data_IF_015993304591
#
_entry.id   IF_015993304591
#
_cell.length_a   1.000
_cell.length_b   1.000
_cell.length_c   1.000
_cell.angle_alpha   90.00
_cell.angle_beta   90.00
_cell.angle_gamma   90.00
#
_symmetry.space_group_name_H-M   'P 1'
#
loop_
_entity.id
_entity.type
_entity.pdbx_description
1 polymer ?
#
# COMPACT_ATOMS: atom_id res chain seq x y z
N UNK A 1 -29.20 3.84 14.45
CA UNK A 1 -27.81 3.71 14.49
C UNK A 1 -27.12 3.36 15.15
N UNK A 2 -26.47 2.04 14.64
CA UNK A 2 -26.24 0.93 15.81
C UNK A 2 -24.65 0.77 15.11
N UNK A 3 -24.63 0.57 13.70
CA UNK A 3 -23.10 0.27 12.79
C UNK A 3 -22.47 1.41 12.73
N UNK A 4 -22.75 2.88 12.68
CA UNK A 4 -21.73 4.06 12.86
C UNK A 4 -21.14 4.06 14.39
N UNK A 5 -21.80 3.84 15.60
CA UNK A 5 -21.30 3.54 16.39
C UNK A 5 -20.36 2.70 17.13
N UNK A 6 -20.88 1.48 16.19
CA UNK A 6 -19.57 0.29 16.19
C UNK A 6 -18.49 0.37 15.63
N UNK A 7 -18.42 1.18 14.78
CA UNK A 7 -17.44 1.87 13.27
C UNK A 7 -16.49 2.59 14.08
N UNK A 8 -17.15 3.23 14.48
CA UNK A 8 -16.36 4.51 15.93
C UNK A 8 -15.89 4.15 16.98
N UNK A 9 -16.43 2.74 17.74
CA UNK A 9 -15.64 2.42 18.87
C UNK A 9 -14.28 1.61 18.05
N UNK A 10 -14.45 0.84 17.11
CA UNK A 10 -13.44 0.42 16.77
C UNK A 10 -12.08 0.92 16.58
N UNK A 11 -12.43 2.80 15.76
CA UNK A 11 -11.57 3.53 15.58
C UNK A 11 -10.82 4.12 16.32
N UNK A 12 -11.97 4.07 17.36
CA UNK A 12 -11.79 4.70 18.82
C UNK A 12 -10.35 4.00 19.66
N UNK A 13 -10.89 3.00 19.96
CA UNK A 13 -10.18 1.30 20.23
C UNK A 13 -8.74 1.91 19.46
N UNK A 14 -8.42 1.42 18.15
CA UNK A 14 -7.02 1.48 17.23
C UNK A 14 -6.60 2.39 17.62
N UNK A 15 -7.27 3.45 17.70
CA UNK A 15 -6.24 5.18 17.94
C UNK A 15 -5.77 5.09 19.35
N UNK A 16 -6.25 3.91 20.18
CA UNK A 16 -5.63 4.34 21.74
C UNK A 16 -4.50 2.94 21.99
N UNK A 17 -4.66 2.21 21.18
CA UNK A 17 -3.92 1.01 21.73
C UNK A 17 -3.48 0.57 20.04
N UNK A 18 -3.37 0.81 19.04
CA UNK A 18 -2.75 -0.09 17.54
C UNK A 18 -4.29 -1.11 18.16
N UNK A 19 -5.39 -2.06 18.98
CA UNK A 19 -5.87 -2.47 18.61
C UNK A 19 -7.19 -2.43 18.42
N UNK A 20 -7.79 -2.79 17.41
CA UNK A 20 -9.35 -2.22 17.32
C UNK A 20 -10.37 -3.11 18.58
N UNK A 21 -9.84 -3.86 19.09
CA UNK A 21 -10.85 -5.26 19.95
C UNK A 21 -10.67 -4.37 21.46
N UNK A 22 -9.67 -3.43 21.62
CA UNK A 22 -9.47 -2.90 23.20
C UNK A 22 -9.49 -1.46 22.91
N UNK A 23 -9.17 -0.66 23.75
CA UNK A 23 -9.08 0.39 24.59
C UNK A 23 -7.30 0.57 24.97
N UNK A 24 -7.32 -0.58 25.74
CA UNK A 24 -5.87 -0.31 26.64
C UNK A 24 -5.60 -1.92 26.61
N UNK A 25 -3.78 -2.17 26.31
CA UNK A 25 -3.32 -3.53 26.44
C UNK A 25 -3.59 -4.24 27.69
N UNK A 26 -3.25 -3.41 28.93
CA UNK A 26 -4.00 -4.14 30.07
C UNK A 26 -5.33 -4.63 30.47
N UNK A 27 -6.34 -3.88 29.24
CA UNK A 27 -7.49 -4.54 29.67
C UNK A 27 -8.06 -5.50 28.67
N UNK A 28 -8.75 -6.59 28.86
CA UNK A 28 -9.26 -7.22 27.79
C UNK A 28 -10.70 -7.34 27.87
N UNK A 29 -11.20 -6.34 29.09
CA UNK A 29 -13.06 -5.93 28.70
C UNK A 29 -13.33 -5.58 27.17
N UNK A 30 -13.54 -6.55 26.32
CA UNK A 30 -14.90 -5.81 25.68
C UNK A 30 -15.69 -5.46 25.92
N UNK A 31 -16.31 -4.30 24.54
CA UNK A 31 -17.71 -3.85 25.26
C UNK A 31 -18.77 -4.91 24.23
N UNK A 32 -19.53 -5.13 25.25
CA UNK A 32 -20.78 -6.42 25.02
C UNK A 32 -20.97 -5.81 23.57
N UNK A 33 -21.83 -7.50 22.49
CA UNK A 33 -22.36 -7.35 21.29
C UNK A 33 -21.65 -7.05 20.15
N UNK A 34 -20.13 -6.70 20.83
CA UNK A 34 -19.15 -6.32 19.10
C UNK A 34 -18.56 -7.46 19.04
N UNK A 35 -18.73 -8.19 17.87
CA UNK A 35 -17.84 -9.05 17.20
C UNK A 35 -16.32 -8.78 17.09
N UNK A 36 -15.53 -9.75 17.36
CA UNK A 36 -13.97 -9.07 17.48
C UNK A 36 -13.73 -8.77 15.95
N UNK A 37 -13.07 -7.79 15.90
CA UNK A 37 -12.15 -7.42 14.58
C UNK A 37 -10.86 -8.57 14.08
N UNK A 38 -10.80 -9.38 12.87
CA UNK A 38 -9.71 -10.16 12.88
C UNK A 38 -8.69 -9.82 12.27
N UNK A 39 -7.80 -10.34 12.85
CA UNK A 39 -6.47 -10.25 12.57
C UNK A 39 -6.19 -10.18 10.89
N UNK A 40 -5.44 -9.50 10.32
CA UNK A 40 -4.89 -9.31 8.94
C UNK A 40 -3.57 -10.63 9.33
N UNK A 41 -3.81 -11.79 8.28
CA UNK A 41 -2.80 -12.43 7.96
C UNK A 41 -1.96 -11.98 6.31
N UNK A 42 -1.22 -12.34 6.01
CA UNK A 42 -0.73 -12.26 5.05
C UNK A 42 -0.17 -14.23 4.17
N UNK A 43 -0.96 -15.02 5.04
CA UNK A 43 -0.91 -15.99 4.62
C UNK A 43 -1.82 -17.17 3.47
N UNK A 44 -1.65 -17.90 2.97
CA UNK A 44 -2.97 -18.67 2.48
C UNK A 44 -3.93 -19.13 3.28
N UNK A 45 -5.26 -18.52 3.27
CA UNK A 45 -5.85 -18.16 4.17
C UNK A 45 -6.01 -17.04 5.21
N UNK A 46 -5.58 -16.11 5.00
CA UNK A 46 -5.49 -14.75 5.20
C UNK A 46 -6.19 -13.93 4.53
N UNK A 47 -6.11 -12.66 4.53
CA UNK A 47 -6.37 -11.24 4.08
C UNK A 47 -7.97 -11.20 4.55
N UNK A 48 -7.87 -11.13 5.87
CA UNK A 48 -9.56 -10.91 6.81
C UNK A 48 -9.18 -9.57 6.76
N UNK A 49 -10.52 -8.96 6.57
CA UNK A 49 -11.48 -8.08 6.61
C UNK A 49 -12.45 -8.10 7.12
N UNK A 50 -12.98 -6.87 7.87
CA UNK A 50 -13.88 -6.69 8.77
C UNK A 50 -14.92 -6.22 7.39
N UNK A 51 -16.43 -6.53 7.50
CA UNK A 51 -17.26 -6.12 6.52
C UNK A 51 -18.15 -5.11 7.05
N UNK A 52 -18.45 -4.03 7.10
CA UNK A 52 -19.34 -3.02 7.44
C UNK A 52 -20.67 -3.07 7.25
N UNK A 53 -21.64 -4.03 7.35
CA UNK A 53 -23.05 -4.04 7.34
C UNK A 53 -23.50 -4.54 8.68
N UNK A 54 -24.83 -4.43 8.68
CA UNK A 54 -25.46 -4.98 10.49
C UNK A 54 -24.82 -6.02 10.63
N UNK A 55 -24.38 -6.55 10.76
CA UNK A 55 -24.08 -7.99 10.95
C UNK A 55 -22.65 -8.13 11.59
N UNK A 56 -22.08 -6.84 10.74
CA UNK A 56 -20.66 -7.03 11.00
C UNK A 56 -19.75 -8.56 10.85
N UNK A 57 -19.52 -9.21 9.89
CA UNK A 57 -19.00 -10.20 9.40
C UNK A 57 -17.51 -10.09 9.27
N UNK A 58 -17.04 -11.37 9.68
CA UNK A 58 -15.47 -11.47 8.95
C UNK A 58 -15.43 -12.36 7.88
N UNK A 59 -14.71 -11.89 6.95
CA UNK A 59 -14.34 -12.56 5.83
C UNK A 59 -13.10 -12.38 5.37
N UNK A 60 -12.67 -12.77 4.31
CA UNK A 60 -11.34 -13.34 4.27
C UNK A 60 -11.38 -12.53 2.29
N UNK A 61 -10.17 -12.57 1.49
CA UNK A 61 -9.51 -12.31 0.38
C UNK A 61 -10.73 -11.32 -0.58
N UNK A 62 -10.93 -10.29 0.10
CA UNK A 62 -11.33 -8.95 -0.42
C UNK A 62 -11.08 -8.85 -2.21
N UNK A 63 -11.49 -9.45 -2.87
CA UNK A 63 -11.41 -9.26 -4.51
C UNK A 63 -9.95 -9.38 -4.41
N UNK A 64 -10.01 -10.95 -4.43
CA UNK A 64 -8.13 -11.42 -4.67
C UNK A 64 -7.94 -11.80 -6.40
N UNK A 65 -8.74 -12.25 -7.21
CA UNK A 65 -9.00 -12.29 -8.24
C UNK A 65 -8.50 -10.71 -9.41
N UNK A 66 -9.16 -9.83 -8.89
CA UNK A 66 -8.85 -8.52 -9.35
C UNK A 66 -7.38 -7.74 -9.17
N UNK A 67 -7.10 -8.17 -7.45
CA UNK A 67 -5.88 -7.66 -7.01
C UNK A 67 -5.47 -8.14 -7.58
N UNK A 68 -4.99 -9.52 -8.08
CA UNK A 68 -4.07 -10.59 -9.10
C UNK A 68 -4.13 -9.72 -10.06
N UNK A 69 -5.23 -9.80 -10.85
CA UNK A 69 -5.10 -9.11 -12.20
C UNK A 69 -4.06 -7.68 -12.11
N UNK A 70 -4.16 -6.93 -11.55
CA UNK A 70 -4.08 -5.30 -11.53
C UNK A 70 -2.29 -6.03 -11.26
N UNK A 71 -1.86 -6.96 -10.53
CA UNK A 71 -0.50 -7.33 -10.44
C UNK A 71 0.11 -7.62 -11.75
N UNK A 72 -0.88 -8.86 -12.62
CA UNK A 72 -0.03 -9.41 -13.76
C UNK A 72 0.20 -7.53 -14.67
N UNK A 73 -0.84 -7.06 -14.77
CA UNK A 73 -1.13 -5.70 -15.65
C UNK A 73 0.05 -4.67 -15.24
N UNK A 74 0.60 -4.73 -14.09
CA UNK A 74 2.22 -4.02 -13.39
C UNK A 74 3.64 -5.24 -14.69
N UNK A 75 3.21 -6.00 -14.18
CA UNK A 75 4.36 -7.31 -15.02
C UNK A 75 4.19 -6.74 -16.74
N UNK A 76 3.19 -6.83 -17.37
CA UNK A 76 3.04 -6.55 -18.49
C UNK A 76 3.26 -5.14 -19.42
N UNK A 77 3.15 -4.43 -17.79
CA UNK A 77 3.70 -2.85 -18.41
C UNK A 77 5.41 -2.98 -18.33
N UNK A 78 5.86 -3.56 -17.43
CA UNK A 78 7.24 -3.36 -16.61
C UNK A 78 8.16 -4.22 -18.34
N UNK A 79 7.50 -4.68 -18.85
CA UNK A 79 7.89 -5.67 -19.90
C UNK A 79 7.64 -5.25 -21.37
N UNK A 80 6.38 -4.11 -21.69
CA UNK A 80 6.42 -3.15 -22.31
C UNK A 80 7.31 -2.31 -22.70
N UNK A 81 7.58 -1.70 -21.93
CA UNK A 81 8.33 -0.66 -21.49
C UNK A 81 9.98 -0.62 -21.48
N UNK A 82 10.47 -2.05 -21.73
CA UNK A 82 11.39 -2.45 -21.70
C UNK A 82 11.79 -2.94 -23.12
N UNK A 83 10.73 -2.45 -24.43
CA UNK A 83 10.92 -3.44 -25.57
C UNK A 83 10.43 -1.83 -26.18
N UNK A 84 10.23 -0.64 -25.89
CA UNK A 84 10.86 0.75 -26.58
C UNK A 84 12.04 1.08 -26.14
N UNK A 85 12.81 0.58 -25.90
CA UNK A 85 14.71 1.19 -26.12
C UNK A 85 14.95 0.29 -27.07
N UNK A 86 14.24 -0.02 -28.37
CA UNK A 86 15.44 -0.22 -29.48
C UNK A 86 15.38 0.66 -30.14
N UNK A 87 16.81 1.11 -30.50
CA UNK A 87 17.20 2.14 -31.73
C UNK A 87 16.95 1.52 -32.91
N UNK A 88 15.78 2.37 -33.76
CA UNK A 88 15.57 2.04 -35.16
C UNK A 88 17.08 2.05 -35.81
N UNK A 89 17.42 1.12 -36.80
CA UNK A 89 18.94 1.37 -37.46
C UNK A 89 18.28 2.90 -38.24
N UNK A 90 19.15 4.25 -37.65
CA UNK A 90 18.83 5.17 -38.85
C UNK A 90 20.16 4.81 -40.01
N UNK A 91 19.38 5.55 -40.99
CA UNK A 91 20.36 5.31 -42.27
C UNK A 91 21.42 6.76 -41.90
N UNK A 92 22.31 6.24 -43.01
CA UNK A 92 23.44 7.43 -42.64
C UNK A 92 22.97 8.44 -43.86
N UNK A 93 23.04 9.42 -43.22
CA UNK A 93 22.78 10.53 -43.90
C UNK A 93 24.34 11.92 -43.37
N UNK A 94 25.25 12.04 -43.78
CA UNK A 94 26.10 12.99 -44.16
C UNK A 94 25.60 13.73 -43.80
N UNK A 95 26.10 15.28 -43.14
CA UNK A 95 26.01 16.60 -43.74
C UNK A 95 25.57 17.45 -42.28
N UNK A 96 26.39 18.31 -41.73
CA UNK A 96 26.06 19.66 -41.05
C UNK A 96 26.02 19.59 -39.73
N UNK A 97 26.78 20.03 -38.84
CA UNK A 97 26.83 20.17 -37.56
C UNK A 97 25.88 21.77 -37.52
N UNK A 98 25.10 20.88 -35.88
CA UNK A 98 24.76 22.54 -34.93
C UNK A 98 24.72 21.94 -33.79
N UNK A 99 25.86 21.96 -32.70
CA UNK A 99 25.53 21.70 -31.29
C UNK A 99 24.35 22.12 -30.64
N UNK A 100 24.41 21.05 -29.53
CA UNK A 100 24.09 21.98 -28.36
C UNK A 100 24.71 21.24 -26.85
N UNK A 101 25.52 22.53 -26.17
CA UNK A 101 25.82 22.62 -24.86
C UNK A 101 25.46 21.65 -23.55
N UNK A 102 26.81 20.81 -23.42
CA UNK A 102 26.85 20.36 -21.98
C UNK A 102 26.41 20.90 -20.28
N UNK A 103 25.72 20.59 -19.77
CA UNK A 103 25.91 20.83 -18.58
C UNK A 103 25.44 19.53 -17.44
N UNK A 104 26.37 18.93 -17.33
CA UNK A 104 26.18 18.13 -15.77
C UNK A 104 25.66 18.54 -14.60
N UNK A 105 24.96 18.47 -13.86
CA UNK A 105 24.76 18.40 -12.44
C UNK A 105 24.20 17.73 -11.73
N UNK A 106 24.99 16.25 -11.60
CA UNK A 106 24.58 15.45 -10.37
C UNK A 106 24.44 16.03 -9.07
N UNK A 107 22.91 16.29 -8.78
CA UNK A 107 23.06 16.27 -7.26
C UNK A 107 22.84 14.98 -6.63
N UNK A 108 23.96 15.36 -5.45
CA UNK A 108 24.06 14.18 -4.71
C UNK A 108 23.33 14.15 -3.59
N UNK A 109 22.31 12.60 -3.18
CA UNK A 109 21.61 12.57 -1.36
C UNK A 109 22.52 12.81 -0.70
N UNK A 110 22.30 14.34 0.17
CA UNK A 110 22.98 14.14 1.28
C UNK A 110 21.47 13.66 2.50
N UNK A 111 22.11 12.12 3.26
CA UNK A 111 21.36 11.98 4.24
C UNK A 111 21.57 13.10 5.24
N UNK A 112 20.35 13.37 6.29
CA UNK A 112 20.89 13.90 7.61
C UNK A 112 20.80 13.25 8.50
N UNK A 113 21.52 12.80 9.39
CA UNK A 113 21.63 11.78 10.45
C UNK A 113 21.33 12.85 11.72
N UNK A 114 20.18 13.32 11.76
CA UNK A 114 19.95 13.69 13.04
C UNK A 114 20.19 12.94 14.10
N UNK A 115 21.39 12.94 15.43
CA UNK A 115 21.40 12.22 16.42
C UNK A 115 21.23 13.30 17.40
N UNK A 116 20.23 13.43 17.96
CA UNK A 116 20.16 14.10 19.08
C UNK A 116 21.15 12.98 20.36
N UNK A 117 21.68 13.40 21.02
CA UNK A 117 22.18 12.43 22.72
C UNK A 117 22.44 13.85 23.60
N UNK A 118 21.73 13.30 24.90
CA UNK A 118 22.24 13.81 26.23
C UNK A 118 21.00 14.99 26.61
#
# INVERSE_FOLDING_TARGET
KTLSLVIMQYLSNFIKSGNPNSPYEFSRKRPEGISPWPLFRADAGGDNYKEFTASLPNREGLKKSECSFWDYIKTVKSLTSCQREQPAPSRPTEGLAVTPMSKTTTMKLLEDKAAYSK
#
